data_IF_779680857620
#
_entry.id   IF_779680857620
#
_cell.length_a   1.000
_cell.length_b   1.000
_cell.length_c   1.000
_cell.angle_alpha   90.00
_cell.angle_beta   90.00
_cell.angle_gamma   90.00
#
_symmetry.space_group_name_H-M   'P 1'
#
loop_
_entity.id
_entity.type
_entity.pdbx_description
1 polymer ?
#
# COMPACT_ATOMS: atom_id res chain seq x y z
N UNK A 1 -27.33 -4.06 -21.92
CA UNK A 1 -26.69 -2.74 -21.59
C UNK A 1 -25.64 -3.46 -20.87
N UNK A 2 -24.80 -3.41 -21.24
CA UNK A 2 -23.21 -3.17 -19.85
C UNK A 2 -23.24 -2.03 -19.71
N UNK A 3 -23.62 -1.50 -18.53
CA UNK A 3 -23.01 -0.14 -18.03
C UNK A 3 -21.42 -0.74 -17.91
N UNK A 4 -20.36 0.25 -18.23
CA UNK A 4 -19.04 0.25 -18.20
C UNK A 4 -18.53 0.33 -16.87
N UNK A 5 -18.19 -0.26 -16.45
CA UNK A 5 -17.62 -0.44 -15.03
C UNK A 5 -17.13 0.95 -14.63
N UNK A 6 -17.16 1.88 -14.08
CA UNK A 6 -16.55 2.62 -13.52
C UNK A 6 -14.63 2.59 -13.42
N UNK A 7 -13.60 3.27 -14.13
CA UNK A 7 -12.42 2.98 -14.53
C UNK A 7 -11.76 2.91 -12.59
N UNK A 8 -11.40 1.92 -12.14
CA UNK A 8 -11.47 1.70 -10.81
C UNK A 8 -9.75 2.14 -10.63
N UNK A 9 -9.49 3.46 -9.65
CA UNK A 9 -8.16 4.68 -9.62
C UNK A 9 -7.48 3.37 -8.34
N UNK A 10 -6.10 2.92 -9.07
CA UNK A 10 -5.24 2.38 -8.26
C UNK A 10 -4.88 3.40 -7.19
N UNK A 11 -4.53 2.67 -5.85
CA UNK A 11 -4.37 4.30 -4.63
C UNK A 11 -5.49 4.56 -4.03
N UNK A 12 -6.72 4.26 -4.66
CA UNK A 12 -7.63 5.04 -3.95
C UNK A 12 -9.21 4.02 -4.04
N UNK A 13 -9.04 3.02 -5.41
CA UNK A 13 -10.30 2.05 -5.14
C UNK A 13 -9.95 0.75 -5.30
N UNK A 14 -10.21 -0.03 -4.41
CA UNK A 14 -9.59 -1.25 -4.12
C UNK A 14 -10.85 -2.31 -4.79
N UNK A 15 -10.57 -3.20 -5.85
CA UNK A 15 -11.37 -4.58 -6.11
C UNK A 15 -11.32 -5.18 -5.22
N UNK A 16 -12.55 -6.93 -5.35
CA UNK A 16 -12.83 -7.70 -4.29
C UNK A 16 -11.71 -8.22 -3.99
N UNK A 17 -10.62 -8.35 -5.02
CA UNK A 17 -9.17 -9.24 -4.13
C UNK A 17 -8.34 -8.58 -3.52
N UNK A 18 -8.11 -7.34 -3.71
CA UNK A 18 -7.14 -6.44 -2.77
C UNK A 18 -8.27 -6.06 -1.68
N UNK A 19 -9.49 -6.10 -1.61
CA UNK A 19 -9.90 -5.92 -0.31
C UNK A 19 -10.03 -6.97 0.57
N UNK A 20 -10.22 -8.38 -0.08
CA UNK A 20 -10.32 -9.67 1.20
C UNK A 20 -8.99 -9.25 1.49
N UNK A 21 -7.85 -9.72 0.91
CA UNK A 21 -6.53 -9.78 1.12
C UNK A 21 -6.28 -8.72 2.28
N UNK A 22 -6.93 -6.96 2.60
CA UNK A 22 -6.76 -6.39 2.90
C UNK A 22 -7.50 -6.64 4.46
N UNK A 23 -8.42 -7.02 4.19
CA UNK A 23 -8.98 -7.77 5.59
C UNK A 23 -8.34 -8.43 6.40
N UNK A 24 -8.12 -9.71 5.28
CA UNK A 24 -6.91 -10.56 6.38
C UNK A 24 -6.20 -10.44 6.62
N UNK A 25 -4.97 -9.83 5.52
CA UNK A 25 -3.82 -9.12 6.27
C UNK A 25 -4.60 -7.87 7.71
N UNK A 26 -5.09 -7.28 7.54
CA UNK A 26 -5.37 -6.24 8.73
C UNK A 26 -5.99 -7.40 10.17
N UNK A 27 -6.58 -8.65 10.30
CA UNK A 27 -6.93 -9.56 10.73
C UNK A 27 -6.28 -10.23 11.94
N UNK A 28 -5.52 -10.83 10.74
CA UNK A 28 -4.53 -11.33 10.75
C UNK A 28 -3.41 -10.41 11.74
N UNK A 29 -2.95 -9.70 10.98
CA UNK A 29 -2.32 -8.55 11.80
C UNK A 29 -2.56 -7.86 12.93
N UNK A 30 -3.67 -7.65 13.72
CA UNK A 30 -4.17 -7.69 15.03
C UNK A 30 -4.06 -8.92 16.35
N UNK A 31 -3.76 -10.06 15.44
CA UNK A 31 -3.62 -11.22 16.56
C UNK A 31 -2.29 -11.38 17.27
N UNK A 32 -1.16 -10.67 17.14
CA UNK A 32 0.21 -10.64 17.98
C UNK A 32 0.01 -9.27 18.51
N UNK A 33 -0.87 -8.28 18.65
CA UNK A 33 -1.09 -7.39 19.35
C UNK A 33 -1.77 -8.09 20.57
N UNK A 34 -3.01 -8.90 19.64
CA UNK A 34 -4.34 -9.06 20.87
C UNK A 34 -3.19 -10.46 21.91
N UNK A 35 -2.50 -11.23 21.54
CA UNK A 35 -1.99 -12.09 22.27
C UNK A 35 -0.68 -11.37 23.31
N UNK A 36 -0.22 -10.19 22.90
CA UNK A 36 0.05 -9.60 23.75
C UNK A 36 -0.09 -8.65 24.93
N UNK A 37 -1.84 -8.11 24.99
CA UNK A 37 -2.64 -7.32 25.38
C UNK A 37 -3.05 -8.45 26.68
N UNK A 38 -2.19 -8.87 27.58
CA UNK A 38 -2.12 -10.08 28.69
C UNK A 38 -2.92 -9.04 29.79
N UNK A 39 -3.65 -7.74 30.16
CA UNK A 39 -4.15 -7.26 31.41
C UNK A 39 -5.24 -5.95 30.61
N UNK A 40 -6.18 -5.72 31.14
CA UNK A 40 -7.13 -4.55 31.34
C UNK A 40 -6.32 -3.25 31.00
N UNK A 41 -4.87 -2.54 31.67
CA UNK A 41 -4.41 -1.73 31.56
C UNK A 41 -3.49 -1.61 30.19
N UNK A 42 -2.74 -2.79 29.94
CA UNK A 42 -2.17 -2.98 28.47
C UNK A 42 -3.33 -2.62 27.55
N UNK A 43 -4.66 -3.29 27.53
CA UNK A 43 -5.74 -2.73 26.68
C UNK A 43 -6.11 -1.40 26.74
N UNK A 44 -6.30 -0.86 27.82
CA UNK A 44 -6.93 0.50 27.78
C UNK A 44 -5.71 1.90 27.41
N UNK A 45 -4.29 1.14 27.43
CA UNK A 45 -3.31 1.92 26.90
C UNK A 45 -2.52 2.02 25.55
N UNK A 46 -3.36 0.19 25.07
CA UNK A 46 -3.38 0.52 23.82
C UNK A 46 -4.29 1.24 22.84
N UNK A 47 -5.27 1.52 23.38
CA UNK A 47 -6.47 2.00 23.05
C UNK A 47 -6.62 3.28 22.68
N UNK A 48 -5.91 3.61 24.07
CA UNK A 48 -5.86 5.65 24.35
C UNK A 48 -4.85 5.75 23.40
N UNK A 49 -3.28 4.78 23.16
CA UNK A 49 -2.66 5.09 21.90
C UNK A 49 -3.15 5.39 20.65
N UNK A 50 -3.96 4.49 20.31
CA UNK A 50 -4.61 4.07 18.78
C UNK A 50 -5.46 5.81 18.46
N UNK A 51 -5.72 6.26 19.76
CA UNK A 51 -7.03 7.53 19.55
C UNK A 51 -5.82 8.46 19.16
N UNK A 52 -4.72 8.45 19.70
CA UNK A 52 -3.84 9.60 19.53
C UNK A 52 -3.58 9.38 18.15
N UNK A 53 -3.06 8.33 17.70
CA UNK A 53 -2.28 7.93 16.95
C UNK A 53 -3.30 8.28 15.58
N UNK A 54 -4.60 7.76 15.68
CA UNK A 54 -5.66 8.29 15.08
C UNK A 54 -6.12 9.61 14.58
N UNK A 55 -5.67 10.42 15.53
CA UNK A 55 -6.10 11.44 15.71
C UNK A 55 -4.74 12.56 14.89
N UNK A 56 -3.43 12.04 15.09
CA UNK A 56 -2.63 12.96 14.62
C UNK A 56 -2.36 12.47 13.05
N UNK A 57 -2.85 11.31 12.46
CA UNK A 57 -2.69 10.89 11.14
C UNK A 57 -4.11 11.58 10.35
N UNK A 58 -5.30 11.52 11.03
CA UNK A 58 -6.51 12.34 10.95
C UNK A 58 -6.22 13.56 10.65
N UNK A 59 -5.29 14.48 11.28
CA UNK A 59 -4.73 15.94 11.26
C UNK A 59 -3.70 16.35 10.23
N UNK A 60 -2.65 15.47 10.08
CA UNK A 60 -2.15 15.30 8.68
C UNK A 60 -2.24 15.40 7.45
N UNK A 61 -3.36 14.45 7.85
CA UNK A 61 -4.56 14.43 5.94
C UNK A 61 -5.54 15.61 5.94
N UNK A 62 -6.11 16.35 7.03
CA UNK A 62 -6.76 17.75 7.06
C UNK A 62 -5.73 18.49 6.55
N UNK A 63 -4.77 18.85 7.10
CA UNK A 63 -3.78 19.73 6.37
C UNK A 63 -3.42 19.42 5.23
N UNK A 64 -2.78 18.06 4.93
CA UNK A 64 -2.35 18.05 3.57
C UNK A 64 -3.19 17.95 2.32
N UNK A 65 -4.93 17.91 3.10
CA UNK A 65 -5.98 17.54 1.74
C UNK A 65 -5.64 18.71 0.65
N UNK A 66 -6.06 20.33 0.77
CA UNK A 66 -5.18 20.87 -0.26
C UNK A 66 -4.36 20.17 -1.70
N UNK A 67 -3.73 19.86 -0.92
CA UNK A 67 -1.90 18.98 -1.67
C UNK A 67 -2.54 17.79 -2.48
N UNK A 68 -3.38 16.49 -1.65
CA UNK A 68 -3.58 15.88 -2.39
C UNK A 68 -4.99 15.74 -2.96
N UNK A 69 -6.00 16.29 -2.86
CA UNK A 69 -6.97 16.67 -3.58
C UNK A 69 -6.79 17.25 -5.07
N UNK A 70 -5.33 17.26 -5.51
CA UNK A 70 -5.01 18.50 -6.67
C UNK A 70 -5.80 19.28 -6.40
N UNK A 71 -6.51 20.14 -5.59
CA UNK A 71 -7.15 21.64 -5.79
C UNK A 71 -5.96 22.69 -6.14
N UNK A 72 -4.44 22.29 -5.65
CA UNK A 72 -3.31 22.97 -6.05
C UNK A 72 -2.58 23.24 -6.93
N UNK A 73 -1.89 23.69 -8.01
CA UNK A 73 -0.94 23.57 -9.46
C UNK A 73 0.53 23.36 -8.86
N UNK A 74 0.63 22.72 -7.75
CA UNK A 74 1.86 21.62 -7.06
C UNK A 74 1.36 20.97 -6.67
N UNK A 75 0.66 20.18 -7.24
CA UNK A 75 0.44 18.75 -6.66
C UNK A 75 1.39 17.47 -6.04
N UNK A 76 0.74 17.39 -4.85
CA UNK A 76 2.03 15.95 -4.00
C UNK A 76 1.34 14.74 -5.16
N UNK A 77 2.65 14.36 -5.72
CA UNK A 77 2.29 12.81 -6.03
C UNK A 77 1.45 12.00 -5.07
N UNK A 78 1.08 10.67 -5.70
CA UNK A 78 0.44 10.00 -4.82
C UNK A 78 1.59 9.10 -4.00
N UNK A 79 2.75 8.80 -4.16
CA UNK A 79 4.15 8.34 -4.49
C UNK A 79 4.66 9.71 -2.60
N UNK A 80 4.44 10.75 -3.44
CA UNK A 80 4.89 11.55 -2.24
C UNK A 80 3.93 11.63 -0.82
N UNK A 81 2.51 12.09 -1.27
CA UNK A 81 1.48 12.13 -0.48
C UNK A 81 2.08 10.73 0.57
N UNK A 82 2.00 9.71 0.14
CA UNK A 82 2.14 8.68 1.36
C UNK A 82 3.72 8.28 1.78
N UNK A 83 4.57 8.88 1.19
CA UNK A 83 5.61 8.90 1.57
C UNK A 83 5.95 9.88 2.88
N UNK A 84 5.44 11.27 2.63
CA UNK A 84 4.84 12.04 4.36
C UNK A 84 4.61 11.15 5.30
N UNK A 85 2.70 10.61 5.02
CA UNK A 85 2.35 9.45 5.61
C UNK A 85 2.72 8.68 6.55
N UNK A 86 4.05 8.00 5.45
CA UNK A 86 4.95 6.99 6.47
C UNK A 86 5.94 6.89 6.90
N UNK A 87 7.07 7.94 6.58
CA UNK A 87 8.18 8.44 7.51
C UNK A 87 7.86 8.80 8.88
N UNK A 88 6.89 9.52 9.38
CA UNK A 88 6.63 8.79 11.24
C UNK A 88 6.87 7.82 11.56
N UNK A 89 6.95 6.32 10.78
CA UNK A 89 6.79 5.47 11.11
C UNK A 89 7.90 4.84 11.06
N UNK A 90 8.76 5.60 10.60
CA UNK A 90 10.58 4.53 10.56
C UNK A 90 10.73 4.58 11.91
N UNK A 91 10.26 5.74 13.08
CA UNK A 91 10.73 5.99 14.04
C UNK A 91 10.44 4.12 15.12
N UNK A 92 9.50 3.62 14.25
CA UNK A 92 9.27 1.79 14.89
C UNK A 92 10.17 1.23 14.30
N UNK A 93 10.79 0.74 13.15
CA UNK A 93 11.88 -0.44 13.17
C UNK A 93 13.06 0.48 13.83
N UNK A 94 13.81 1.56 13.99
CA UNK A 94 14.51 1.88 14.60
C UNK A 94 14.60 2.13 16.26
N UNK A 95 13.43 1.18 17.09
CA UNK A 95 13.29 1.27 18.26
C UNK A 95 13.19 2.69 18.87
N UNK A 96 12.55 3.58 18.15
CA UNK A 96 12.64 5.15 18.91
C UNK A 96 11.14 5.48 19.24
N UNK A 97 10.30 4.19 19.11
CA UNK A 97 8.79 4.51 19.79
C UNK A 97 8.79 3.69 21.22
N UNK A 98 8.53 4.12 22.09
CA UNK A 98 8.02 3.30 23.42
C UNK A 98 7.46 2.20 23.33
N UNK A 99 7.28 0.95 24.00
CA UNK A 99 6.14 -0.07 23.42
C UNK A 99 4.89 0.56 23.90
N UNK A 100 3.71 1.43 24.94
CA UNK A 100 3.19 2.00 24.87
C UNK A 100 2.44 2.15 23.09
N UNK A 101 3.26 3.94 23.12
CA UNK A 101 2.54 4.26 21.90
C UNK A 101 2.94 3.24 20.34
N UNK A 102 4.34 2.07 20.70
CA UNK A 102 4.40 0.95 19.54
C UNK A 102 3.15 0.27 19.21
N UNK A 103 2.63 -0.11 20.61
CA UNK A 103 1.18 -0.96 20.83
C UNK A 103 -0.47 -0.27 19.61
N UNK A 104 0.04 0.78 20.11
CA UNK A 104 -1.48 1.72 19.21
C UNK A 104 -0.77 2.00 18.54
N UNK A 105 -0.02 2.43 17.41
CA UNK A 105 0.79 2.41 16.41
C UNK A 105 0.34 1.18 15.40
N UNK A 106 0.84 -0.08 15.97
CA UNK A 106 0.13 -1.20 15.13
C UNK A 106 -1.22 -1.71 15.04
N UNK A 107 -2.17 -1.49 16.65
CA UNK A 107 -3.50 -1.09 16.52
C UNK A 107 -4.23 -0.47 15.02
N UNK A 108 -3.27 0.59 15.06
CA UNK A 108 -3.88 2.13 14.09
C UNK A 108 -3.54 1.27 13.06
N UNK A 109 -2.14 0.84 12.81
CA UNK A 109 -2.35 0.26 11.23
C UNK A 109 -3.05 -0.90 10.81
N UNK A 110 -2.61 -2.19 11.51
CA UNK A 110 -3.46 -3.24 10.93
C UNK A 110 -5.12 -2.99 10.77
N UNK A 111 -5.61 -2.53 11.94
CA UNK A 111 -7.06 -2.26 12.42
C UNK A 111 -7.44 -1.19 11.07
N UNK A 112 -6.64 0.09 10.56
CA UNK A 112 -6.53 0.14 9.20
C UNK A 112 -6.68 -0.44 7.92
N UNK A 113 -5.77 -1.16 7.91
CA UNK A 113 -5.49 -2.20 6.61
C UNK A 113 -6.72 -2.96 6.55
N UNK A 114 -7.26 -3.44 7.74
CA UNK A 114 -8.58 -4.12 7.80
C UNK A 114 -10.17 -3.03 7.05
N UNK A 115 -9.89 -2.41 7.82
CA UNK A 115 -10.95 -1.31 7.77
C UNK A 115 -11.24 -0.52 6.30
N UNK A 116 -9.72 -0.20 5.49
CA UNK A 116 -9.20 -0.24 4.21
C UNK A 116 -10.42 -1.11 3.00
N UNK A 117 -9.99 -2.33 3.37
CA UNK A 117 -10.87 -3.40 2.76
C UNK A 117 -12.30 -3.29 3.12
N UNK A 118 -12.68 -3.14 4.28
CA UNK A 118 -14.10 -3.34 4.10
C UNK A 118 -14.86 -1.95 3.39
N UNK A 119 -14.39 -0.59 3.71
CA UNK A 119 -14.89 0.63 2.95
C UNK A 119 -14.66 0.56 1.55
N UNK A 120 -13.80 -0.63 0.93
CA UNK A 120 -13.26 -0.49 -0.84
C UNK A 120 -11.89 0.78 -0.97
N UNK A 121 -11.47 0.86 0.29
CA UNK A 121 -10.51 2.20 0.20
C UNK A 121 -9.03 1.26 -0.76
N UNK A 122 -8.56 1.86 -1.64
CA UNK A 122 -7.30 1.09 -2.50
C UNK A 122 -5.94 1.85 -1.94
N UNK A 123 -6.10 3.09 -1.00
CA UNK A 123 -5.10 4.15 -0.71
C UNK A 123 -4.54 3.66 0.62
N UNK A 124 -2.94 4.56 0.98
CA UNK A 124 -2.63 4.15 2.28
C UNK A 124 -3.50 4.12 3.22
N UNK A 125 -3.65 2.97 4.02
CA UNK A 125 -3.96 2.53 5.40
C UNK A 125 -3.99 3.90 6.52
N UNK A 126 -2.91 4.56 6.69
CA UNK A 126 -2.77 5.76 7.68
C UNK A 126 -3.91 6.99 7.43
N UNK A 127 -4.61 6.78 5.65
CA UNK A 127 -5.63 7.61 5.21
C UNK A 127 -6.92 7.25 5.42
N UNK A 128 -7.05 5.94 5.96
CA UNK A 128 -8.41 5.00 5.80
C UNK A 128 -9.42 6.12 6.81
N UNK A 129 -9.14 6.67 8.24
CA UNK A 129 -10.07 6.99 9.07
C UNK A 129 -10.43 8.61 8.69
N UNK A 130 -9.00 9.04 7.88
CA UNK A 130 -9.17 10.73 7.50
C UNK A 130 -10.35 10.59 6.26
N UNK A 131 -10.68 9.10 5.74
CA UNK A 131 -11.50 8.99 5.05
C UNK A 131 -13.25 8.99 4.92
N UNK A 132 -13.15 8.60 6.23
CA UNK A 132 -14.14 8.41 6.99
C UNK A 132 -14.62 9.52 7.80
N UNK A 133 -13.87 10.08 8.60
CA UNK A 133 -14.29 11.40 9.11
C UNK A 133 -13.69 12.62 8.54
N UNK A 134 -12.82 13.20 7.57
CA UNK A 134 -13.17 14.09 6.53
C UNK A 134 -13.96 14.07 5.27
N UNK A 135 -14.39 12.40 4.71
CA UNK A 135 -14.90 12.26 3.33
C UNK A 135 -14.56 12.73 2.22
N UNK A 136 -12.97 12.27 2.16
CA UNK A 136 -11.80 12.25 1.08
C UNK A 136 -11.49 11.17 0.66
N UNK A 137 -11.16 11.02 -0.40
CA UNK A 137 -10.67 9.82 -0.71
C UNK A 137 -9.20 9.69 -1.74
N UNK A 138 -8.41 9.98 -0.96
CA UNK A 138 -7.12 10.41 -1.36
C UNK A 138 -5.83 9.80 -2.19
N UNK A 139 -5.62 9.56 -3.45
CA UNK A 139 -4.79 8.71 -3.89
C UNK A 139 -3.29 8.93 -3.41
N UNK A 140 -3.52 7.80 -2.59
CA UNK A 140 -2.13 6.95 -2.23
C UNK A 140 -1.89 5.64 -2.40
N UNK A 141 -0.17 5.85 -2.60
CA UNK A 141 0.14 4.37 -2.37
C UNK A 141 0.82 3.48 -1.58
N UNK A 142 0.50 2.48 -1.58
CA UNK A 142 0.75 1.23 0.00
C UNK A 142 1.19 0.11 -0.52
N UNK A 143 2.03 -0.62 -0.42
CA UNK A 143 2.26 -1.89 -0.74
C UNK A 143 1.33 -2.69 -0.84
N UNK A 144 0.03 -2.61 -0.24
CA UNK A 144 -0.83 -3.62 -0.87
C UNK A 144 -1.73 -3.40 -2.19
N UNK A 145 -0.98 -2.18 -2.92
CA UNK A 145 -1.50 -1.84 -4.45
C UNK A 145 -0.56 -3.04 -5.34
N UNK A 146 -0.03 -3.93 -5.31
CA UNK A 146 0.45 -4.87 -5.87
C UNK A 146 -0.98 -5.64 -6.24
N UNK A 147 -1.74 -6.22 -5.04
CA UNK A 147 -2.97 -7.01 -5.56
C UNK A 147 -3.70 -6.37 -6.54
N UNK A 148 -3.82 -4.82 -6.00
CA UNK A 148 -5.42 -4.09 -7.02
C UNK A 148 -4.48 -4.24 -8.39
N UNK A 149 -3.11 -4.05 -8.83
CA UNK A 149 -2.68 -3.60 -9.95
C UNK A 149 -2.74 -5.07 -10.73
N UNK A 150 -2.77 -5.99 -10.08
CA UNK A 150 -2.59 -7.50 -10.77
C UNK A 150 -4.32 -7.84 -11.15
N UNK A 151 -5.24 -7.08 -10.15
CA UNK A 151 -6.50 -7.19 -10.19
C UNK A 151 -6.74 -5.89 -11.43
N UNK A 152 -6.12 -5.46 -11.21
CA UNK A 152 -6.42 -4.08 -12.63
C UNK A 152 -6.09 -4.29 -13.65
N UNK A 153 -5.14 -5.47 -14.10
CA UNK A 153 -4.83 -4.83 -15.48
C UNK A 153 -4.98 -5.45 -16.46
N UNK A 154 -4.65 -4.94 -17.44
CA UNK A 154 -5.46 -5.01 -18.82
C UNK A 154 -5.82 -6.13 -19.44
N UNK A 155 -7.11 -6.79 -20.25
CA UNK A 155 -7.74 -8.02 -20.41
C UNK A 155 -6.71 -8.59 -21.48
N UNK A 156 -5.97 -7.86 -21.95
CA UNK A 156 -4.93 -8.24 -22.67
C UNK A 156 -3.41 -9.17 -22.43
N UNK A 157 -3.49 -8.25 -21.28
CA UNK A 157 -2.51 -8.79 -20.27
C UNK A 157 -2.81 -10.12 -19.71
N UNK A 158 -3.72 -10.52 -18.94
CA UNK A 158 -4.57 -11.14 -18.40
C UNK A 158 -5.05 -12.26 -19.06
N UNK A 159 -5.25 -11.84 -20.54
CA UNK A 159 -5.85 -13.33 -21.71
C UNK A 159 -4.30 -13.81 -21.28
N UNK A 160 -2.88 -13.78 -21.10
CA UNK A 160 -1.77 -14.94 -21.68
C UNK A 160 -1.66 -15.83 -19.96
N UNK A 161 -1.90 -17.18 -20.42
CA UNK A 161 -1.91 -17.88 -19.18
C UNK A 161 -0.54 -17.93 -18.27
N UNK A 162 0.17 -17.17 -18.82
CA UNK A 162 1.41 -17.51 -17.84
C UNK A 162 1.62 -16.64 -17.31
N UNK A 163 1.29 -14.92 -17.67
CA UNK A 163 0.38 -13.88 -16.64
C UNK A 163 -0.34 -14.07 -15.78
N UNK A 164 -1.39 -15.03 -16.35
CA UNK A 164 -2.34 -14.93 -14.97
C UNK A 164 -1.32 -16.05 -14.21
N UNK A 165 -0.66 -17.06 -14.43
CA UNK A 165 -0.18 -17.74 -13.25
C UNK A 165 0.62 -17.19 -12.33
N UNK A 166 1.41 -16.21 -13.12
CA UNK A 166 2.65 -15.41 -12.34
C UNK A 166 1.54 -14.26 -11.43
N UNK A 167 0.86 -14.13 -11.57
CA UNK A 167 -0.01 -12.60 -11.06
C UNK A 167 -0.83 -13.54 -10.08
N UNK A 168 -1.53 -14.83 -9.86
CA UNK A 168 -1.63 -15.52 -9.06
C UNK A 168 -0.64 -16.08 -7.84
N UNK A 169 0.21 -16.64 -8.16
CA UNK A 169 1.83 -16.71 -7.66
C UNK A 169 2.17 -15.89 -6.68
N UNK A 170 2.27 -14.73 -7.58
CA UNK A 170 3.05 -13.33 -6.94
C UNK A 170 1.60 -12.83 -5.18
N UNK A 171 0.31 -12.92 -5.91
CA UNK A 171 -0.76 -12.76 -4.83
C UNK A 171 -0.15 -13.57 -3.66
N UNK A 172 -0.24 -14.52 -3.94
CA UNK A 172 0.02 -16.50 -2.43
C UNK A 172 1.09 -15.81 -2.08
N UNK A 173 1.69 -15.42 -2.71
CA UNK A 173 3.58 -15.47 -1.79
C UNK A 173 3.99 -14.20 -1.57
N UNK A 174 2.51 -12.96 -1.75
CA UNK A 174 2.43 -11.40 -0.64
C UNK A 174 1.66 -11.70 0.23
N UNK A 175 0.56 -12.88 0.02
CA UNK A 175 -0.45 -13.05 0.94
C UNK A 175 0.20 -13.52 1.95
N UNK A 176 1.55 -14.45 1.56
CA UNK A 176 2.08 -15.50 2.77
C UNK A 176 2.87 -14.44 3.53
N UNK A 177 3.75 -13.69 3.44
CA UNK A 177 4.12 -12.53 4.57
C UNK A 177 3.14 -11.96 5.20
N UNK A 178 2.09 -11.88 4.63
CA UNK A 178 1.41 -10.36 5.17
C UNK A 178 0.19 -11.65 6.15
N UNK A 179 0.03 -12.51 5.92
CA UNK A 179 -1.07 -13.05 6.79
C UNK A 179 -0.69 -14.29 7.77
N UNK A 180 0.62 -15.23 7.55
CA UNK A 180 0.97 -16.84 8.02
C UNK A 180 1.54 -16.00 9.02
N UNK A 181 2.86 -15.75 9.08
CA UNK A 181 3.87 -15.00 10.17
C UNK A 181 2.76 -14.53 11.63
N UNK A 182 1.99 -13.89 11.15
CA UNK A 182 1.05 -13.29 12.22
C UNK A 182 0.02 -14.36 13.06
N UNK A 183 0.23 -15.34 12.17
CA UNK A 183 -1.51 -16.24 12.79
C UNK A 183 -0.12 -17.47 13.91
N UNK A 184 1.06 -17.90 13.61
CA UNK A 184 1.89 -18.52 14.11
C UNK A 184 2.75 -18.01 15.62
N UNK A 185 2.20 -16.49 15.99
CA UNK A 185 2.93 -15.56 16.62
C UNK A 185 3.36 -16.43 18.17
N UNK A 186 4.58 -16.55 19.06
CA UNK A 186 4.19 -17.02 20.44
C UNK A 186 2.95 -16.72 20.98
N UNK A 187 2.34 -17.54 21.67
CA UNK A 187 0.93 -17.15 22.29
C UNK A 187 -0.27 -17.36 21.39
N UNK A 188 -0.11 -17.63 20.24
CA UNK A 188 -1.33 -18.17 19.38
C UNK A 188 -1.65 -19.51 19.74
N UNK A 189 -3.16 -20.19 19.44
CA UNK A 189 -3.25 -21.36 18.57
C UNK A 189 -2.76 -22.23 17.65
N UNK A 190 -2.10 -21.65 16.70
CA UNK A 190 -0.82 -21.98 15.38
C UNK A 190 0.65 -22.06 16.10
N UNK A 191 0.98 -21.43 17.21
CA UNK A 191 2.35 -21.43 17.18
C UNK A 191 2.64 -22.91 16.96
N UNK A 192 2.76 -23.96 17.32
CA UNK A 192 3.42 -25.03 16.96
C UNK A 192 3.50 -25.33 15.74
N UNK A 193 3.05 -24.37 14.39
CA UNK A 193 3.08 -24.39 12.98
C UNK A 193 4.36 -23.42 12.65
N UNK A 194 4.95 -22.16 13.96
CA UNK A 194 6.08 -21.50 14.01
C UNK A 194 7.40 -22.15 12.85
N UNK A 195 8.02 -22.99 13.79
CA UNK A 195 9.32 -23.67 12.71
C UNK A 195 9.01 -24.07 11.48
N UNK A 196 8.17 -25.07 11.36
CA UNK A 196 7.75 -25.50 9.33
C UNK A 196 7.27 -24.31 8.59
N UNK A 197 6.81 -23.05 9.50
CA UNK A 197 6.53 -22.54 8.55
C UNK A 197 7.95 -21.11 8.11
N UNK A 198 8.57 -21.15 9.60
CA UNK A 198 9.80 -20.07 8.91
C UNK A 198 11.00 -20.94 8.03
N UNK A 199 11.14 -22.54 8.26
CA UNK A 199 11.13 -23.06 6.68
C UNK A 199 10.81 -22.96 5.72
N UNK A 200 9.85 -22.53 5.38
CA UNK A 200 9.06 -22.18 3.73
C UNK A 200 9.48 -20.77 3.67
N UNK A 201 9.32 -19.69 4.73
CA UNK A 201 9.77 -18.60 4.30
C UNK A 201 10.79 -18.62 3.18
N UNK A 202 11.81 -18.87 3.17
CA UNK A 202 12.84 -19.30 1.69
C UNK A 202 11.95 -19.24 1.02
N UNK A 203 11.76 -20.38 0.61
CA UNK A 203 10.99 -21.03 -0.57
C UNK A 203 9.94 -20.02 -0.84
N UNK A 204 8.99 -19.46 -0.49
CA UNK A 204 8.07 -18.41 -0.81
C UNK A 204 9.22 -17.24 -1.28
N UNK A 205 10.01 -16.70 -0.64
CA UNK A 205 10.74 -15.60 -1.55
C UNK A 205 11.34 -16.11 -3.00
N UNK A 206 11.74 -17.15 -2.74
CA UNK A 206 12.44 -17.58 -4.22
C UNK A 206 11.09 -18.13 -5.34
N UNK A 207 9.61 -18.03 -4.85
CA UNK A 207 8.69 -18.10 -5.71
C UNK A 207 8.02 -16.80 -6.04
N UNK A 208 8.25 -15.80 -4.97
CA UNK A 208 8.47 -14.02 -5.77
C UNK A 208 9.61 -13.70 -6.44
N UNK A 209 10.71 -14.05 -6.38
CA UNK A 209 11.92 -13.78 -7.39
C UNK A 209 11.87 -14.26 -8.84
N UNK A 210 11.16 -15.65 -8.89
CA UNK A 210 10.76 -16.83 -10.28
C UNK A 210 9.53 -16.02 -10.69
N UNK A 211 8.42 -15.21 -10.00
CA UNK A 211 7.01 -15.07 -10.46
C UNK A 211 7.82 -13.26 -10.91
N UNK A 212 8.58 -12.26 -10.45
CA UNK A 212 8.90 -11.52 -10.86
C UNK A 212 9.70 -11.33 -11.92
N UNK A 213 10.59 -12.56 -12.34
CA UNK A 213 11.39 -12.82 -13.21
C UNK A 213 10.26 -13.69 -14.66
N UNK A 214 9.38 -14.17 -14.47
CA UNK A 214 8.57 -14.64 -15.24
C UNK A 214 7.58 -13.45 -15.96
N UNK A 215 7.09 -12.92 -15.02
CA UNK A 215 6.45 -11.25 -15.06
C UNK A 215 7.54 -10.46 -16.49
N UNK A 216 8.99 -10.39 -15.98
CA UNK A 216 9.64 -9.62 -16.87
C UNK A 216 10.01 -10.37 -17.76
N UNK A 217 9.91 -11.42 -18.06
CA UNK A 217 9.96 -12.32 -19.54
C UNK A 217 8.72 -12.26 -20.35
N UNK A 218 7.51 -12.26 -19.74
CA UNK A 218 6.76 -12.03 -20.02
C UNK A 218 6.59 -10.39 -21.10
N UNK A 219 6.98 -9.80 -20.59
CA UNK A 219 6.88 -8.13 -20.69
C UNK A 219 8.38 -7.83 -21.67
N UNK A 220 9.13 -8.31 -21.79
CA UNK A 220 10.09 -8.51 -23.17
C UNK A 220 9.53 -8.28 -24.83
N UNK A 221 8.67 -8.95 -24.67
CA UNK A 221 7.62 -8.78 -26.04
C UNK A 221 6.63 -7.68 -25.89
N UNK A 222 6.51 -6.82 -24.74
CA UNK A 222 5.43 -5.71 -25.16
C UNK A 222 5.99 -4.50 -24.67
N UNK A 223 6.70 -3.16 -25.34
CA UNK A 223 6.94 -1.96 -25.11
C UNK A 223 6.30 -1.42 -24.04
N UNK A 224 6.86 -1.27 -22.93
CA UNK A 224 6.30 -0.35 -21.74
C UNK A 224 7.87 -0.15 -21.19
N UNK A 225 8.56 0.36 -21.22
CA UNK A 225 10.16 0.15 -20.77
C UNK A 225 10.45 1.13 -19.31
N UNK A 226 9.35 1.67 -18.38
CA UNK A 226 9.66 2.83 -17.52
C UNK A 226 9.23 1.86 -16.11
N UNK A 227 7.91 1.80 -16.46
CA UNK A 227 6.78 1.10 -15.70
C UNK A 227 6.87 -0.20 -15.43
N UNK A 228 7.44 -1.23 -16.25
CA UNK A 228 8.02 -2.71 -16.30
C UNK A 228 9.08 -2.83 -15.37
N UNK A 229 10.46 -1.96 -15.34
CA UNK A 229 11.25 -1.67 -14.43
C UNK A 229 11.11 -1.70 -13.33
N UNK A 230 10.49 -0.46 -13.22
CA UNK A 230 10.17 0.16 -11.58
C UNK A 230 9.45 -1.06 -10.81
N UNK A 231 8.50 -1.64 -11.32
CA UNK A 231 7.69 -2.92 -10.95
C UNK A 231 8.84 -4.11 -10.41
N UNK A 232 9.86 -4.21 -11.68
CA UNK A 232 10.79 -5.69 -11.11
C UNK A 232 11.89 -5.02 -10.17
N UNK A 233 12.30 -3.89 -10.42
CA UNK A 233 13.14 -3.31 -9.37
C UNK A 233 12.40 -3.25 -7.93
N UNK A 234 11.18 -2.86 -7.70
CA UNK A 234 10.15 -3.08 -6.58
C UNK A 234 10.11 -4.68 -6.04
N UNK A 235 9.54 -5.50 -7.15
CA UNK A 235 9.95 -7.08 -6.90
C UNK A 235 11.30 -7.90 -6.14
N UNK A 236 12.37 -7.08 -6.59
CA UNK A 236 13.50 -7.71 -6.62
C UNK A 236 14.08 -7.28 -5.33
N UNK A 237 13.63 -6.03 -4.82
CA UNK A 237 13.96 -5.09 -3.46
C UNK A 237 13.02 -6.12 -2.28
N UNK A 238 11.88 -6.34 -2.85
CA UNK A 238 10.96 -6.91 -2.20
C UNK A 238 11.25 -8.45 -1.57
N UNK A 239 12.02 -9.25 -2.78
CA UNK A 239 12.72 -10.93 -2.61
C UNK A 239 13.86 -10.43 -1.62
N UNK A 240 14.33 -9.15 -2.00
CA UNK A 240 15.82 -9.19 -1.09
C UNK A 240 15.47 -9.32 0.29
N UNK A 241 14.59 -8.61 0.64
CA UNK A 241 13.77 -7.84 2.23
C UNK A 241 13.29 -9.24 2.63
N UNK A 242 12.88 -10.16 1.58
CA UNK A 242 12.28 -11.55 2.46
C UNK A 242 13.44 -12.44 2.80
N UNK A 243 14.59 -12.50 1.61
CA UNK A 243 15.67 -13.32 1.97
C UNK A 243 16.36 -13.09 3.43
N UNK A 244 15.91 -11.71 3.85
CA UNK A 244 17.04 -11.46 5.40
C UNK A 244 15.71 -11.12 6.04
N UNK A 245 14.22 -11.72 6.03
CA UNK A 245 13.49 -11.60 6.95
C UNK A 245 13.15 -10.32 7.69
N UNK A 246 13.59 -9.01 6.76
CA UNK A 246 12.68 -8.10 6.99
C UNK A 246 11.58 -7.54 5.71
N UNK A 247 10.78 -8.43 5.66
CA UNK A 247 9.91 -8.30 4.95
C UNK A 247 7.90 -8.05 5.77
N UNK A 248 8.44 -6.70 6.05
CA UNK A 248 7.82 -5.82 5.90
C UNK A 248 8.41 -4.61 5.84
N UNK A 249 8.94 -4.49 6.49
CA UNK A 249 10.05 -2.48 6.98
C UNK A 249 10.48 -2.07 5.54
N UNK A 250 11.36 -3.33 4.72
CA UNK A 250 11.82 -2.81 3.96
C UNK A 250 11.09 -2.33 2.47
N UNK A 251 9.56 -2.50 2.14
CA UNK A 251 8.82 -2.23 1.83
C UNK A 251 8.32 -1.07 1.81
N UNK A 252 8.14 -0.15 3.52
CA UNK A 252 7.95 0.98 3.78
C UNK A 252 9.30 1.95 3.71
N UNK A 253 10.30 1.24 4.00
CA UNK A 253 11.60 2.10 3.53
C UNK A 253 11.70 2.27 1.82
N UNK A 254 11.14 1.68 0.94
CA UNK A 254 11.16 1.64 -0.44
C UNK A 254 10.32 2.68 -0.93
N UNK A 255 8.79 2.64 -0.85
CA UNK A 255 7.78 3.53 -0.82
C UNK A 255 8.25 4.95 -0.63
N UNK A 256 9.15 5.47 0.88
CA UNK A 256 9.31 6.45 1.26
C UNK A 256 10.55 7.16 0.52
N UNK A 257 11.63 6.01 0.56
CA UNK A 257 12.49 6.30 -0.92
C UNK A 257 11.92 6.82 -2.49
N UNK A 258 10.83 5.88 -2.89
CA UNK A 258 10.75 6.74 -4.12
C UNK A 258 9.91 8.03 -3.85
N UNK A 259 8.91 8.31 -2.72
CA UNK A 259 8.14 9.15 -3.08
C UNK A 259 9.47 10.74 -2.63
N UNK A 260 10.83 10.43 -2.20
CA UNK A 260 11.74 11.32 -1.91
C UNK A 260 12.12 11.55 -3.08
N UNK A 261 12.31 10.59 -3.87
CA UNK A 261 13.41 10.76 -5.20
C UNK A 261 12.53 11.44 -5.99
N UNK A 262 11.19 11.19 -6.34
CA UNK A 262 9.90 11.37 -7.20
C UNK A 262 9.58 13.19 -6.55
N UNK A 263 9.57 13.80 -5.39
CA UNK A 263 10.03 14.91 -4.73
C UNK A 263 11.04 15.89 -5.07
N UNK A 264 11.97 15.41 -5.06
CA UNK A 264 13.21 15.66 -5.67
C UNK A 264 13.36 16.48 -7.21
N UNK A 265 13.34 15.38 -7.69
CA UNK A 265 12.76 15.42 -9.43
C UNK A 265 11.94 16.19 -10.07
N UNK A 266 11.04 16.60 -9.06
CA UNK A 266 9.99 17.02 -9.30
C UNK A 266 10.54 18.64 -9.23
N UNK A 267 11.37 19.01 -8.20
CA UNK A 267 11.87 20.46 -7.62
C UNK A 267 12.95 20.68 -8.62
N UNK A 268 14.04 19.51 -8.98
CA UNK A 268 15.07 19.89 -9.70
C UNK A 268 14.62 19.99 -11.11
N UNK A 269 13.43 19.23 -11.95
CA UNK A 269 13.46 19.70 -13.40
C UNK A 269 12.91 20.53 -13.29
N UNK A 270 13.77 21.87 -13.95
CA UNK A 270 12.97 23.26 -14.88
C UNK A 270 11.42 22.84 -15.44
N UNK A 271 10.51 23.91 -14.90
CA UNK A 271 9.20 23.17 -14.98
C UNK A 271 9.03 23.52 -16.65
N UNK A 272 8.89 22.66 -17.41
CA UNK A 272 8.66 22.73 -19.08
C UNK A 272 7.08 23.22 -18.53
N UNK A 273 6.89 24.76 -19.32
CA UNK A 273 5.60 25.30 -18.84
C UNK A 273 4.55 24.29 -19.68
N UNK A 274 3.86 23.87 -18.65
CA UNK A 274 2.81 23.17 -19.14
C UNK A 274 1.77 24.12 -20.58
N UNK A 275 1.61 23.20 -21.40
CA UNK A 275 0.86 23.90 -22.73
C UNK A 275 -0.58 23.92 -22.30
N UNK A 276 -0.70 25.82 -21.72
CA UNK A 276 -1.80 26.54 -21.41
C UNK A 276 -3.03 25.60 -22.05
N UNK A 277 -3.92 25.20 -21.24
CA UNK A 277 -4.96 24.38 -21.63
C UNK A 277 -5.62 25.38 -22.93
N UNK A 278 -6.15 25.14 -23.78
CA UNK A 278 -6.92 26.34 -24.69
C UNK A 278 -8.33 26.18 -23.77
N UNK A 279 -8.69 27.62 -23.21
CA UNK A 279 -9.72 27.93 -22.96
C UNK A 279 -10.61 27.59 -23.88
N UNK A 280 -11.61 27.21 -23.37
CA UNK A 280 -12.83 26.70 -23.99
C UNK A 280 -13.39 27.90 -24.74
N UNK A 281 -13.07 27.85 -26.04
CA UNK A 281 -13.33 29.29 -27.04
C UNK A 281 -14.54 30.22 -25.86
N UNK A 282 -14.59 31.21 -25.58
CA UNK A 282 -15.79 32.02 -25.88
C UNK A 282 -16.43 32.26 -26.87
N UNK A 283 -17.41 31.45 -27.43
CA UNK A 283 -17.91 31.18 -28.57
C UNK A 283 -18.48 32.28 -29.11
N UNK A 284 -18.08 33.42 -29.85
CA UNK A 284 -18.30 34.29 -30.60
C UNK A 284 -20.00 34.33 -31.10
N UNK A 285 -21.15 34.56 -30.28
CA UNK A 285 -21.95 34.59 -30.83
C UNK A 285 -22.26 35.66 -31.83
N UNK A 286 -22.77 34.95 -32.92
CA UNK A 286 -22.84 35.95 -34.61
C UNK A 286 -24.19 36.30 -34.37
N UNK A 287 -24.33 37.36 -34.16
CA UNK A 287 -25.71 38.01 -34.43
C UNK A 287 -26.04 38.23 -35.21
N UNK A 288 -27.25 37.76 -35.66
CA UNK A 288 -28.06 37.81 -37.08
C UNK A 288 -28.55 39.46 -37.13
#
# INVERSE_FOLDING_TARGET
>A
MFTAQPERVIGRDAGPGGRAFRVLAGATGLVPIIVKLDSVGAVLAGLAWLVVVATIFVGIVALLRPWLDGSRERVLSPWTGSAILLLPLMAYPFGLIPEGPAVGVRLFTDGSVMLAGLIGYGGLEMAVLATLVLRVRPRLYSQYNVVDLVENAPERAQRRPLARAASTLGILAFSWYWIVPNLVVKGSPLHGAKEPTEQLDGMVALVLVAVALLLLAARVSTTTGRTAWALTALLVLFAAGAAVGAMPDALYAVIILAGIVVAVAAVVRPGTPRPSRPQPGLGTRERV
#
